data_IF_462419034994
#
_entry.id   IF_462419034994
#
_cell.length_a   1.000
_cell.length_b   1.000
_cell.length_c   1.000
_cell.angle_alpha   90.00
_cell.angle_beta   90.00
_cell.angle_gamma   90.00
#
_symmetry.space_group_name_H-M   'P 1'
#
loop_
_entity.id
_entity.type
_entity.pdbx_description
1 polymer ?
#
# COMPACT_ATOMS: atom_id res chain seq x y z
N UNK A 1 -19.07 9.63 7.84
CA UNK A 1 -18.01 8.14 7.72
C UNK A 1 -18.50 7.03 7.40
N UNK A 2 -19.14 6.60 8.20
CA UNK A 2 -20.03 5.45 7.85
C UNK A 2 -20.50 4.98 6.80
N UNK A 3 -21.55 6.13 5.94
CA UNK A 3 -21.75 5.66 5.00
C UNK A 3 -20.67 5.32 3.49
N UNK A 4 -19.62 5.84 3.81
CA UNK A 4 -18.72 6.07 3.12
C UNK A 4 -17.73 4.75 3.23
N UNK A 5 -17.87 4.18 4.15
CA UNK A 5 -16.61 2.82 4.80
C UNK A 5 -17.68 1.49 4.52
N UNK A 6 -19.37 1.53 4.93
CA UNK A 6 -19.95 0.46 3.95
C UNK A 6 -19.78 0.83 2.72
N UNK A 7 -19.67 1.43 2.30
CA UNK A 7 -19.68 1.32 0.41
C UNK A 7 -18.44 1.10 -0.05
N UNK A 8 -16.93 1.10 0.56
CA UNK A 8 -16.06 0.89 0.06
C UNK A 8 -16.29 -1.21 0.74
N UNK A 9 -16.73 -1.29 2.02
CA UNK A 9 -16.58 -2.45 2.08
C UNK A 9 -17.57 -3.68 1.48
N UNK A 10 -18.51 -2.83 0.35
CA UNK A 10 -19.52 -3.40 -0.59
C UNK A 10 -18.21 -3.35 -1.47
N UNK A 11 -17.66 -2.67 -2.04
CA UNK A 11 -16.81 -3.20 -3.01
C UNK A 11 -15.81 -4.10 -2.99
N UNK A 12 -15.24 -4.22 -1.65
CA UNK A 12 -14.00 -5.78 -1.30
C UNK A 12 -15.14 -6.78 -1.36
N UNK A 13 -16.39 -6.71 -0.80
CA UNK A 13 -16.96 -7.98 -0.35
C UNK A 13 -18.06 -8.76 -1.16
N UNK A 14 -18.91 -7.70 -2.02
CA UNK A 14 -19.89 -7.86 -3.46
C UNK A 14 -19.04 -8.77 -4.66
N UNK A 15 -19.59 -9.61 -4.72
CA UNK A 15 -19.10 -10.78 -5.66
C UNK A 15 -19.77 -10.20 -7.07
N UNK A 16 -18.82 -9.88 -8.23
CA UNK A 16 -19.60 -9.53 -9.57
C UNK A 16 -20.32 -10.73 -10.27
N UNK A 17 -21.73 -10.87 -10.35
CA UNK A 17 -22.54 -11.46 -11.04
C UNK A 17 -22.39 -11.25 -12.26
N UNK A 18 -22.80 -12.56 -13.28
CA UNK A 18 -22.52 -12.33 -14.89
C UNK A 18 -20.90 -13.19 -15.18
N UNK A 19 -21.05 -12.46 -16.47
CA UNK A 19 -19.49 -12.06 -17.42
C UNK A 19 -18.40 -11.81 -17.10
N UNK A 20 -17.87 -12.35 -16.87
CA UNK A 20 -16.27 -11.67 -16.55
C UNK A 20 -16.12 -10.46 -18.05
N UNK A 21 -15.92 -9.47 -17.80
CA UNK A 21 -15.72 -8.53 -18.92
C UNK A 21 -14.32 -8.54 -18.70
N UNK A 22 -13.82 -8.61 -19.92
CA UNK A 22 -12.23 -8.91 -20.64
C UNK A 22 -11.19 -8.66 -19.82
N UNK A 23 -11.26 -7.02 -19.48
CA UNK A 23 -9.97 -6.12 -18.86
C UNK A 23 -10.36 -6.01 -17.50
N UNK A 24 -10.95 -6.89 -16.76
CA UNK A 24 -11.41 -6.49 -15.28
C UNK A 24 -10.82 -8.05 -14.81
N UNK A 25 -9.41 -7.65 -14.36
CA UNK A 25 -8.83 -8.86 -13.63
C UNK A 25 -8.01 -8.39 -12.19
N UNK A 26 -7.73 -9.47 -11.18
CA UNK A 26 -7.15 -9.34 -10.24
C UNK A 26 -8.26 -8.94 -9.27
N UNK A 27 -9.56 -9.71 -8.81
CA UNK A 27 -10.57 -9.46 -8.08
C UNK A 27 -10.37 -9.52 -7.01
N UNK A 28 -11.01 -8.31 -6.00
CA UNK A 28 -11.18 -8.89 -4.74
C UNK A 28 -12.76 -8.05 -4.57
N UNK A 29 -13.74 -9.12 -4.66
CA UNK A 29 -15.26 -8.78 -4.76
C UNK A 29 -15.48 -7.85 -5.89
N UNK A 30 -15.63 -6.29 -6.03
CA UNK A 30 -15.88 -5.78 -7.53
C UNK A 30 -14.51 -4.82 -7.58
N UNK A 31 -13.56 -4.98 -6.27
CA UNK A 31 -12.12 -4.00 -6.71
C UNK A 31 -11.14 -4.43 -7.87
N UNK A 32 -11.04 -4.40 -8.47
CA UNK A 32 -9.87 -4.86 -10.06
C UNK A 32 -8.48 -4.35 -9.57
N UNK A 33 -7.84 -5.21 -8.75
CA UNK A 33 -6.05 -4.72 -9.50
C UNK A 33 -5.55 -4.61 -10.54
N UNK A 34 -5.69 -5.33 -10.83
CA UNK A 34 -4.94 -4.97 -12.62
C UNK A 34 -5.59 -3.85 -13.08
N UNK A 35 -6.80 -2.78 -12.71
CA UNK A 35 -7.18 -1.98 -13.00
C UNK A 35 -6.70 -0.69 -12.70
N UNK A 36 -5.62 0.41 -13.10
CA UNK A 36 -4.80 1.56 -12.09
C UNK A 36 -5.97 2.34 -11.24
N UNK A 37 -6.73 2.67 -12.29
CA UNK A 37 -7.98 3.77 -11.49
C UNK A 37 -8.03 2.96 -9.84
N UNK A 38 -8.26 2.17 -9.44
CA UNK A 38 -8.18 1.36 -8.54
C UNK A 38 -7.37 1.60 -7.42
N UNK A 39 -5.83 1.56 -7.92
CA UNK A 39 -4.77 1.11 -7.17
C UNK A 39 -5.11 2.32 -5.42
N UNK A 40 -5.43 3.34 -5.60
CA UNK A 40 -5.55 4.69 -4.41
C UNK A 40 -6.62 3.68 -3.41
N UNK A 41 -7.54 3.10 -3.63
CA UNK A 41 -8.72 2.53 -2.99
C UNK A 41 -8.67 1.78 -1.61
N UNK A 42 -7.63 1.13 -1.85
CA UNK A 42 -7.02 0.67 -0.52
C UNK A 42 -6.69 0.94 0.52
N UNK A 43 -6.21 2.37 0.25
CA UNK A 43 -5.51 3.29 1.02
C UNK A 43 -6.71 4.40 1.87
N UNK A 44 -7.86 4.55 0.73
CA UNK A 44 -8.67 5.29 1.52
C UNK A 44 -9.65 4.86 2.97
N UNK A 45 -9.29 3.82 2.89
CA UNK A 45 -9.58 3.19 4.61
C UNK A 45 -8.29 3.83 5.58
N UNK A 46 -7.13 3.87 5.58
CA UNK A 46 -6.15 4.63 6.54
C UNK A 46 -6.80 5.96 6.59
N UNK A 47 -7.32 6.79 5.16
CA UNK A 47 -7.41 8.47 5.54
C UNK A 47 -8.98 8.39 5.89
N UNK A 48 -9.65 7.17 6.04
CA UNK A 48 -11.29 7.28 6.69
C UNK A 48 -11.30 6.21 8.54
N UNK A 49 -9.89 6.74 8.69
CA UNK A 49 -9.41 6.42 10.14
C UNK A 49 -9.69 4.63 10.48
N UNK A 50 -9.54 4.02 9.24
CA UNK A 50 -9.44 2.42 9.36
C UNK A 50 -8.16 1.73 9.16
N UNK A 51 -7.33 2.46 9.29
CA UNK A 51 -5.83 2.01 8.84
C UNK A 51 -5.41 0.16 8.91
N UNK A 52 -6.03 -0.17 10.07
CA UNK A 52 -6.46 -1.98 9.84
C UNK A 52 -6.29 -2.16 8.49
N UNK A 53 -7.85 -1.60 8.01
CA UNK A 53 -8.17 -2.54 7.21
C UNK A 53 -7.54 -2.15 5.80
N UNK A 54 -6.67 -0.86 5.73
CA UNK A 54 -5.84 -0.79 4.59
C UNK A 54 -4.61 -1.85 4.45
N UNK A 55 -3.90 -2.30 5.79
CA UNK A 55 -3.22 -3.12 5.89
C UNK A 55 -3.39 -4.55 5.22
N UNK A 56 -4.58 -5.18 5.88
CA UNK A 56 -5.10 -5.77 5.66
C UNK A 56 -5.06 -6.74 3.94
N UNK A 57 -6.12 -5.32 3.37
CA UNK A 57 -5.94 -5.63 1.68
C UNK A 57 -5.13 -5.80 1.24
N UNK A 58 -3.50 -4.74 1.76
CA UNK A 58 -2.48 -4.70 0.95
C UNK A 58 -2.27 -6.30 0.96
N UNK A 59 -2.03 -6.14 2.64
CA UNK A 59 -1.28 -7.82 2.70
C UNK A 59 -1.88 -8.71 1.85
N UNK A 60 -3.33 -8.64 1.32
CA UNK A 60 -4.04 -9.66 0.67
C UNK A 60 -3.42 -9.76 -0.87
N UNK A 61 -3.79 -8.21 -1.12
CA UNK A 61 -3.32 -7.92 -2.80
C UNK A 61 -1.61 -8.94 -3.21
N UNK A 62 -0.76 -8.89 -1.74
CA UNK A 62 0.63 -8.54 -1.69
C UNK A 62 0.55 -10.42 -2.46
N UNK A 63 -0.54 -11.14 -1.62
CA UNK A 63 -0.55 -12.64 -1.09
C UNK A 63 -1.17 -13.13 -2.45
N UNK A 64 -2.38 -12.78 -3.25
CA UNK A 64 -2.99 -13.17 -4.23
C UNK A 64 -2.61 -12.33 -5.60
N UNK A 65 -1.96 -11.12 -5.81
CA UNK A 65 -2.31 -10.57 -7.15
C UNK A 65 -1.10 -10.72 -7.74
N UNK A 66 0.06 -10.84 -6.76
CA UNK A 66 1.59 -11.06 -7.36
C UNK A 66 2.35 -12.55 -7.21
N UNK A 67 2.78 -13.24 -8.28
CA UNK A 67 3.72 -13.81 -7.97
C UNK A 67 5.18 -13.89 -8.82
N UNK A 68 6.00 -14.61 -7.98
CA UNK A 68 7.43 -14.50 -8.08
C UNK A 68 8.14 -15.48 -9.69
N UNK A 69 7.55 -15.24 -10.59
CA UNK A 69 7.48 -15.77 -12.13
C UNK A 69 7.24 -14.54 -12.99
N UNK A 70 7.86 -14.85 -14.34
CA UNK A 70 7.37 -13.79 -15.25
C UNK A 70 6.00 -13.51 -15.76
N UNK A 71 4.95 -14.67 -16.00
CA UNK A 71 3.74 -13.79 -15.79
C UNK A 71 3.02 -13.70 -14.36
N UNK A 72 3.57 -13.38 -13.26
CA UNK A 72 3.11 -12.83 -12.18
C UNK A 72 2.51 -12.01 -11.52
N UNK A 73 2.19 -10.47 -12.75
CA UNK A 73 0.94 -9.68 -12.46
C UNK A 73 -0.22 -10.04 -12.84
N UNK A 74 -1.49 -9.95 -12.02
CA UNK A 74 -2.59 -9.95 -12.32
C UNK A 74 -3.47 -9.48 -13.85
N UNK A 75 -2.50 -8.44 -14.20
CA UNK A 75 -3.12 -8.02 -14.84
C UNK A 75 -1.53 -7.24 -16.27
N UNK A 76 -1.89 -6.51 -17.42
CA UNK A 76 -0.59 -5.61 -17.75
C UNK A 76 -0.20 -5.00 -16.82
N UNK A 77 1.23 -4.99 -17.45
CA UNK A 77 2.08 -3.69 -16.49
C UNK A 77 1.71 -2.22 -16.07
N UNK A 78 0.96 -1.95 -17.32
CA UNK A 78 0.67 -0.54 -18.29
C UNK A 78 1.76 0.47 -17.66
N UNK A 79 2.73 0.57 -18.45
CA UNK A 79 4.13 1.81 -18.34
C UNK A 79 4.71 1.58 -16.86
N UNK A 80 4.79 0.57 -16.28
CA UNK A 80 5.30 0.22 -14.53
C UNK A 80 4.28 1.03 -13.64
N UNK A 81 2.89 1.02 -14.00
CA UNK A 81 2.05 1.33 -12.62
C UNK A 81 2.37 -0.09 -11.91
N UNK A 82 1.80 -1.40 -12.15
CA UNK A 82 1.64 -2.45 -10.93
C UNK A 82 2.61 -2.33 -10.34
N UNK A 83 4.16 -2.58 -11.14
CA UNK A 83 5.17 -2.53 -10.61
C UNK A 83 5.40 -1.35 -9.65
N UNK A 84 5.16 -0.11 -9.70
CA UNK A 84 5.56 0.93 -8.80
C UNK A 84 4.01 0.79 -7.73
N UNK A 85 3.36 0.41 -7.82
CA UNK A 85 2.06 -0.10 -7.15
C UNK A 85 2.91 -1.20 -5.66
N UNK A 86 3.96 -1.75 -6.52
CA UNK A 86 4.01 -3.26 -5.77
C UNK A 86 5.24 -2.50 -4.87
N UNK A 87 6.13 -1.49 -5.28
CA UNK A 87 7.14 -0.93 -4.52
C UNK A 87 6.95 -0.40 -3.41
N UNK A 88 6.02 0.55 -4.15
CA UNK A 88 5.45 1.97 -3.10
C UNK A 88 4.84 0.92 -1.91
N UNK A 89 3.70 0.50 -1.98
CA UNK A 89 3.07 -0.54 -0.99
C UNK A 89 4.00 -1.24 0.02
N UNK A 90 5.29 -2.08 -0.47
CA UNK A 90 6.11 -2.72 -0.23
C UNK A 90 7.18 -2.27 1.08
N UNK A 91 7.00 -0.74 0.41
CA UNK A 91 7.90 0.65 1.65
C UNK A 91 6.47 0.92 2.48
N UNK A 92 5.68 0.49 2.67
CA UNK A 92 4.93 0.47 3.30
C UNK A 92 3.35 1.93 3.61
N UNK A 93 3.55 2.66 2.31
CA UNK A 93 2.94 4.03 1.68
C UNK A 93 2.90 4.16 0.02
N UNK A 94 1.54 4.44 0.24
CA UNK A 94 1.61 4.99 -1.46
C UNK A 94 0.81 6.23 -1.29
N UNK A 95 0.88 6.87 -2.59
CA UNK A 95 0.24 8.34 -2.73
C UNK A 95 -0.97 8.41 -3.83
N UNK A 96 -2.10 8.19 -2.70
CA UNK A 96 -3.27 8.34 -3.35
C UNK A 96 -3.85 10.03 -3.88
N UNK A 97 -3.34 11.28 -3.40
CA UNK A 97 -3.23 12.37 -4.42
C UNK A 97 -1.63 12.39 -4.68
N UNK A 98 -1.29 12.48 -6.08
CA UNK A 98 0.08 12.83 -6.15
C UNK A 98 0.34 14.04 -6.44
N UNK A 99 -0.65 14.52 -6.45
CA UNK A 99 -0.32 16.24 -5.86
C UNK A 99 -0.09 16.88 -5.34
N UNK A 100 -0.36 16.11 -3.88
CA UNK A 100 -0.03 16.83 -2.62
C UNK A 100 1.41 16.61 -2.29
N UNK A 101 1.88 15.83 -3.22
CA UNK A 101 3.06 15.12 -2.41
C UNK A 101 3.48 14.22 -1.46
N UNK A 102 1.92 13.63 -0.76
CA UNK A 102 2.19 13.14 0.87
C UNK A 102 1.77 11.25 0.33
N UNK A 103 2.38 10.48 1.11
CA UNK A 103 2.01 9.21 0.93
C UNK A 103 1.21 8.81 1.88
N UNK A 104 0.21 7.96 2.18
CA UNK A 104 -0.95 7.51 2.92
C UNK A 104 -0.12 6.04 3.63
N UNK A 105 0.19 6.34 4.53
CA UNK A 105 0.99 4.76 5.62
C UNK A 105 -0.69 3.52 4.99
N UNK A 106 0.70 2.59 5.06
CA UNK A 106 -0.35 1.44 4.91
C UNK A 106 0.85 0.16 5.49
N UNK A 107 0.97 -0.95 5.26
CA UNK A 107 1.96 -1.76 5.71
C UNK A 107 3.08 -2.57 5.29
N UNK A 108 4.64 -2.36 5.72
CA UNK A 108 5.38 -2.57 4.43
C UNK A 108 5.26 -4.20 4.95
N UNK A 109 6.01 -4.67 3.44
CA UNK A 109 5.84 -5.72 3.43
C UNK A 109 7.22 -6.81 3.49
N UNK A 110 8.51 -5.52 3.40
CA UNK A 110 10.09 -6.20 3.14
C UNK A 110 10.54 -5.97 5.16
N UNK A 111 11.54 -6.85 5.81
CA UNK A 111 12.05 -5.97 7.27
C UNK A 111 12.50 -5.00 6.77
N UNK A 112 13.21 -4.47 6.04
CA UNK A 112 14.00 -3.26 5.66
C UNK A 112 14.29 -3.36 3.83
N UNK A 113 13.82 -2.08 3.70
CA UNK A 113 14.13 -1.59 2.27
C UNK A 113 15.24 0.04 2.63
N UNK A 114 15.58 0.55 1.56
CA UNK A 114 16.79 1.48 1.39
C UNK A 114 16.45 2.23 -0.17
N UNK A 115 16.25 3.55 0.24
CA UNK A 115 16.38 4.41 -0.98
C UNK A 115 17.44 4.87 -1.20
N UNK A 116 18.13 4.91 -2.37
CA UNK A 116 19.49 5.91 -2.79
C UNK A 116 18.49 7.05 -3.38
N UNK A 117 18.94 7.78 -2.87
CA UNK A 117 19.07 9.20 -3.13
C UNK A 117 19.85 10.37 -3.72
N UNK A 118 19.29 10.94 -4.83
CA UNK A 118 20.00 11.32 -6.40
C UNK A 118 21.71 12.51 -5.44
N UNK A 119 21.35 12.87 -4.06
CA UNK A 119 22.40 13.61 -3.71
C UNK A 119 23.65 12.76 -2.40
N UNK A 120 23.68 11.61 -2.96
CA UNK A 120 24.00 10.34 -2.27
C UNK A 120 23.71 10.19 -0.46
N UNK A 121 22.32 10.72 0.14
CA UNK A 121 21.76 10.59 0.97
C UNK A 121 20.96 9.26 0.95
N UNK A 122 20.48 8.69 1.67
CA UNK A 122 19.73 7.66 1.79
C UNK A 122 18.30 7.96 2.60
N UNK A 123 17.31 6.95 2.40
CA UNK A 123 16.02 7.18 3.20
C UNK A 123 15.68 4.94 3.34
N UNK A 124 16.06 4.78 4.61
CA UNK A 124 15.55 3.68 5.16
C UNK A 124 14.25 3.24 6.03
N UNK A 125 13.80 2.31 5.03
CA UNK A 125 12.48 2.00 6.00
C UNK A 125 12.90 0.45 6.49
N UNK A 126 12.32 0.44 7.87
CA UNK A 126 13.03 -0.94 8.56
C UNK A 126 11.07 -1.18 9.07
N UNK A 127 10.87 -2.68 9.11
CA UNK A 127 9.89 -3.13 9.71
C UNK A 127 10.02 -4.44 10.97
N UNK A 128 10.15 -3.80 12.04
CA UNK A 128 10.51 -4.03 13.08
C UNK A 128 9.26 -5.57 13.58
N UNK A 129 9.46 -6.56 13.91
CA UNK A 129 8.96 -7.73 14.17
C UNK A 129 7.74 -7.77 13.18
N UNK A 130 8.40 -7.81 11.78
CA UNK A 130 7.11 -8.09 10.33
C UNK A 130 7.46 -10.03 10.22
N UNK A 131 6.16 -10.31 10.21
CA UNK A 131 6.15 -11.88 10.23
C UNK A 131 4.37 -11.77 9.58
N UNK A 132 4.41 -13.14 9.15
CA UNK A 132 2.51 -13.64 8.35
C UNK A 132 1.47 -12.94 9.66
N UNK A 133 1.60 -13.69 10.84
CA UNK A 133 0.93 -12.97 12.16
C UNK A 133 1.46 -11.43 12.16
N UNK A 134 2.28 -11.17 12.45
CA UNK A 134 2.39 -9.75 12.94
C UNK A 134 2.28 -8.69 11.21
N UNK A 135 1.33 -8.47 10.96
CA UNK A 135 0.75 -7.89 9.51
C UNK A 135 0.26 -6.43 9.94
N UNK A 136 0.12 -5.77 11.10
CA UNK A 136 -0.37 -4.48 11.45
C UNK A 136 0.54 -3.58 12.42
N UNK A 137 0.43 -2.47 12.09
CA UNK A 137 1.21 -1.24 12.46
C UNK A 137 0.94 -1.11 13.77
N UNK A 138 2.19 -1.08 15.06
CA UNK A 138 1.53 -0.57 15.95
C UNK A 138 2.13 0.99 16.36
N UNK A 139 3.14 1.02 15.92
CA UNK A 139 3.72 2.84 15.82
C UNK A 139 4.62 2.83 14.95
N UNK A 140 4.85 3.95 14.40
CA UNK A 140 5.47 4.70 13.42
C UNK A 140 6.66 5.89 14.04
N UNK A 141 8.14 5.47 13.62
CA UNK A 141 9.40 6.33 14.49
C UNK A 141 9.77 7.00 12.98
N UNK A 142 10.22 8.15 13.08
CA UNK A 142 11.23 8.80 11.95
C UNK A 142 11.97 9.36 12.55
N UNK A 143 13.28 8.90 12.14
CA UNK A 143 14.19 9.47 12.93
C UNK A 143 14.44 9.32 14.27
N UNK A 144 14.02 8.38 15.14
CA UNK A 144 13.90 7.88 16.30
C UNK A 144 12.78 8.42 17.23
N UNK A 145 12.25 9.62 16.45
CA UNK A 145 11.32 10.14 16.94
C UNK A 145 9.71 9.58 16.82
N UNK A 146 8.51 9.54 17.70
CA UNK A 146 7.22 9.36 17.19
C UNK A 146 6.64 10.62 16.32
N UNK A 147 5.96 9.46 14.98
CA UNK A 147 5.67 9.96 14.49
C UNK A 147 4.04 9.65 14.11
N UNK A 148 2.71 10.20 14.37
CA UNK A 148 1.65 10.07 14.29
C UNK A 148 0.75 10.38 13.51
N UNK A 149 1.56 10.92 12.05
CA UNK A 149 0.48 11.79 11.02
C UNK A 149 0.05 10.09 10.27
N UNK A 150 -1.11 10.34 9.94
CA UNK A 150 -1.35 9.17 8.58
C UNK A 150 -0.41 8.98 7.12
N UNK A 151 -0.07 10.38 6.96
CA UNK A 151 1.14 10.06 6.00
C UNK A 151 2.14 10.47 6.15
N UNK A 152 3.10 10.57 4.86
CA UNK A 152 4.35 11.36 5.06
C UNK A 152 4.98 11.91 3.43
N UNK A 153 5.61 12.90 3.79
CA UNK A 153 5.92 13.73 2.75
C UNK A 153 6.71 13.63 1.78
N UNK A 154 6.79 13.76 0.63
CA UNK A 154 7.93 13.64 -0.60
C UNK A 154 9.05 14.41 0.06
N UNK A 155 9.19 15.63 0.86
CA UNK A 155 10.28 16.34 1.66
C UNK A 155 10.59 15.82 2.32
N UNK A 156 10.32 15.00 2.99
CA UNK A 156 10.35 14.18 4.32
C UNK A 156 11.73 12.77 3.60
N UNK A 157 11.01 12.53 2.48
CA UNK A 157 11.37 11.03 2.31
C UNK A 157 13.11 11.78 1.06
N UNK A 158 12.73 12.91 0.51
CA UNK A 158 13.82 13.19 -0.04
C UNK A 158 15.24 13.82 1.26
N UNK A 159 14.95 14.27 2.22
CA UNK A 159 15.89 14.49 3.07
C UNK A 159 17.03 13.84 3.98
N UNK A 160 16.41 12.52 3.42
CA UNK A 160 17.58 11.48 3.99
C UNK A 160 16.89 10.98 5.39
N UNK A 161 17.03 10.13 6.32
CA UNK A 161 16.68 9.32 6.94
C UNK A 161 16.05 8.21 7.22
N UNK A 162 15.67 7.66 8.36
CA UNK A 162 15.07 6.08 8.88
C UNK A 162 13.61 6.63 9.38
N UNK A 163 12.75 5.98 9.02
CA UNK A 163 11.33 5.57 8.92
C UNK A 163 11.55 3.99 9.79
N UNK A 164 11.11 3.83 10.77
CA UNK A 164 10.45 2.55 11.19
C UNK A 164 8.65 1.78 11.72
N UNK A 165 8.54 0.98 11.13
CA UNK A 165 7.41 0.47 11.27
C UNK A 165 8.01 -0.57 12.37
N UNK A 166 6.86 -0.64 13.70
CA UNK A 166 6.90 -1.48 14.32
C UNK A 166 5.41 -2.47 14.78
N UNK A 167 5.96 -3.18 14.48
CA UNK A 167 4.48 -3.83 13.59
C UNK A 167 4.44 -5.35 15.04
N UNK A 168 2.84 -5.60 14.60
CA UNK A 168 2.28 -6.34 15.97
C UNK A 168 1.50 -7.54 15.27
#
# INVERSE_FOLDING_TARGET
EEPFLNKLDSLFTVKLEGESLSDVTGLIGQYAHGNEPSHHVTYLYALAGRPERTQELVREIFDTQYKNKPDGLCGNDDCGQMSAWYMLSAMGFYPVDPVSAEYVFGAPQLPKMTLHLADGKTFTIIAENLSKEHKYVDSITLNGEPYTKKTISHEDIVKGGTLVYKMK
#
